data_IF_260289752171
#
_entry.id   IF_260289752171
#
_cell.length_a   1.000
_cell.length_b   1.000
_cell.length_c   1.000
_cell.angle_alpha   90.00
_cell.angle_beta   90.00
_cell.angle_gamma   90.00
#
_symmetry.space_group_name_H-M   'P 1'
#
loop_
_entity.id
_entity.type
_entity.pdbx_description
1 polymer ?
#
# COMPACT_ATOMS: atom_id res chain seq x y z
N UNK A 1 -58.58 13.82 33.96
CA UNK A 1 -58.05 13.01 32.80
C UNK A 1 -57.54 14.54 31.80
N UNK A 2 -56.33 14.97 31.87
CA UNK A 2 -55.18 16.04 31.22
C UNK A 2 -54.26 15.05 31.00
N UNK A 3 -54.42 14.55 29.73
CA UNK A 3 -52.90 13.99 29.02
C UNK A 3 -52.00 15.54 28.26
N UNK A 4 -50.99 15.76 29.20
CA UNK A 4 -49.88 16.58 28.28
C UNK A 4 -49.65 16.21 27.42
N UNK A 5 -49.62 17.19 26.28
CA UNK A 5 -48.94 16.59 24.91
C UNK A 5 -47.53 17.60 24.96
N UNK A 6 -46.33 16.50 25.12
CA UNK A 6 -45.25 16.56 24.78
C UNK A 6 -44.39 17.19 23.60
N UNK A 7 -44.33 18.27 23.37
CA UNK A 7 -44.04 18.42 22.09
C UNK A 7 -42.54 18.45 21.83
N UNK A 8 -42.13 17.76 21.10
CA UNK A 8 -40.45 16.96 21.31
C UNK A 8 -39.71 17.94 20.06
N UNK A 9 -39.51 19.16 20.91
CA UNK A 9 -37.96 20.06 20.12
C UNK A 9 -37.05 19.02 19.47
N UNK A 10 -37.19 19.07 18.29
CA UNK A 10 -36.26 18.51 17.43
C UNK A 10 -34.41 18.83 17.79
N UNK A 11 -34.06 18.15 17.89
CA UNK A 11 -32.42 18.84 18.14
C UNK A 11 -31.81 19.11 16.65
N UNK A 12 -31.88 20.89 16.89
CA UNK A 12 -31.15 21.81 15.79
C UNK A 12 -29.47 21.64 16.26
N UNK A 13 -28.67 20.98 14.72
CA UNK A 13 -27.70 21.10 14.74
C UNK A 13 -26.93 22.24 15.15
N UNK A 14 -25.87 22.36 15.28
CA UNK A 14 -24.77 23.98 15.11
C UNK A 14 -24.64 23.89 13.55
N UNK A 15 -25.05 25.60 13.51
CA UNK A 15 -25.12 26.10 12.09
C UNK A 15 -23.61 25.90 11.31
N UNK A 16 -23.86 25.06 10.20
CA UNK A 16 -22.66 24.12 9.25
C UNK A 16 -22.13 25.90 8.62
N UNK A 17 -21.33 25.60 8.02
CA UNK A 17 -20.53 26.44 7.37
C UNK A 17 -20.57 26.52 5.80
N UNK A 18 -21.14 25.23 5.55
CA UNK A 18 -21.02 24.76 3.96
C UNK A 18 -22.72 24.52 4.31
N UNK A 19 -23.09 24.66 2.63
CA UNK A 19 -24.55 24.32 2.43
C UNK A 19 -24.77 22.67 1.81
N UNK A 20 -26.15 22.12 1.80
CA UNK A 20 -25.71 20.58 1.17
C UNK A 20 -25.86 20.81 0.17
N UNK A 21 -25.78 21.59 -0.38
CA UNK A 21 -25.34 21.81 -2.43
C UNK A 21 -23.69 21.87 -2.23
N UNK A 22 -23.22 22.68 -1.43
CA UNK A 22 -22.16 22.64 -1.77
C UNK A 22 -21.13 21.42 -0.94
N UNK A 23 -21.84 20.70 -0.84
CA UNK A 23 -21.41 19.37 0.71
C UNK A 23 -21.56 18.17 -0.78
N UNK A 24 -22.17 18.67 -1.34
CA UNK A 24 -22.31 17.41 -2.99
C UNK A 24 -21.54 18.00 -4.07
N UNK A 25 -21.15 19.29 -4.18
CA UNK A 25 -19.59 19.14 -4.72
C UNK A 25 -18.52 18.82 -4.47
N UNK A 26 -18.16 19.28 -2.92
CA UNK A 26 -17.23 18.35 -2.18
C UNK A 26 -16.81 17.10 -2.45
N UNK A 27 -18.13 16.58 -2.60
CA UNK A 27 -17.86 14.73 -2.67
C UNK A 27 -17.83 14.71 -4.06
N UNK A 28 -18.58 15.44 -5.10
CA UNK A 28 -18.65 14.85 -6.59
C UNK A 28 -16.89 15.15 -6.89
N UNK A 29 -16.14 16.41 -6.74
CA UNK A 29 -15.06 17.03 -6.93
C UNK A 29 -13.91 15.77 -6.65
N UNK A 30 -13.92 15.35 -5.52
CA UNK A 30 -12.84 14.13 -4.87
C UNK A 30 -13.21 12.74 -5.21
N UNK A 31 -14.64 12.75 -6.09
CA UNK A 31 -15.18 11.22 -6.57
C UNK A 31 -14.47 11.13 -7.66
N UNK A 32 -14.70 12.29 -8.67
CA UNK A 32 -14.33 12.73 -10.00
C UNK A 32 -13.32 12.26 -10.39
N UNK A 33 -12.24 13.04 -9.61
CA UNK A 33 -10.61 13.18 -9.71
C UNK A 33 -9.72 13.12 -8.39
N UNK A 34 -9.61 11.66 -7.91
CA UNK A 34 -9.05 11.17 -6.58
C UNK A 34 -7.70 11.78 -6.21
N UNK A 35 -6.99 12.68 -7.33
CA UNK A 35 -5.70 13.27 -7.05
C UNK A 35 -6.28 14.78 -6.71
N UNK A 36 -6.97 15.29 -6.30
CA UNK A 36 -7.64 16.56 -5.89
C UNK A 36 -7.40 16.90 -4.14
N UNK A 37 -6.59 17.68 -3.75
CA UNK A 37 -6.14 18.08 -2.54
C UNK A 37 -7.46 18.30 -1.78
N UNK A 38 -7.96 18.33 -0.12
CA UNK A 38 -9.30 19.51 0.62
C UNK A 38 -8.47 21.00 0.34
N UNK A 39 -7.34 21.45 0.25
CA UNK A 39 -7.26 22.70 -0.25
C UNK A 39 -7.40 22.93 -1.87
N UNK A 40 -7.62 22.10 -2.58
CA UNK A 40 -8.10 22.76 -3.90
C UNK A 40 -9.26 22.47 -4.09
N UNK A 41 -9.82 21.77 -3.65
CA UNK A 41 -11.74 22.08 -3.59
C UNK A 41 -11.86 23.06 -2.39
N UNK A 42 -11.24 22.94 -1.42
CA UNK A 42 -11.75 24.73 -0.89
C UNK A 42 -11.81 25.89 -1.60
N UNK A 43 -10.35 25.92 -2.08
CA UNK A 43 -10.22 27.66 -3.41
C UNK A 43 -11.25 27.11 -4.43
N UNK A 44 -11.78 26.48 -5.19
CA UNK A 44 -12.64 26.30 -5.74
C UNK A 44 -14.00 26.31 -5.24
N UNK A 45 -14.62 26.04 -4.29
CA UNK A 45 -15.58 26.08 -3.22
C UNK A 45 -15.73 27.85 -3.12
N UNK A 46 -14.79 28.05 -2.66
CA UNK A 46 -14.46 29.84 -2.10
C UNK A 46 -14.48 30.60 -3.38
N UNK A 47 -14.37 30.52 -4.48
CA UNK A 47 -14.68 30.97 -6.01
C UNK A 47 -15.71 31.43 -6.18
N UNK A 48 -16.55 30.29 -5.97
CA UNK A 48 -17.91 29.77 -6.78
C UNK A 48 -19.04 30.38 -5.20
N UNK A 49 -18.83 30.09 -4.55
CA UNK A 49 -19.44 31.02 -3.35
C UNK A 49 -19.24 31.90 -2.38
N UNK A 50 -18.01 32.51 -2.77
CA UNK A 50 -17.16 33.86 -1.97
C UNK A 50 -17.46 34.12 -0.26
N UNK A 51 -17.69 32.73 0.02
CA UNK A 51 -17.15 32.60 1.57
C UNK A 51 -15.91 31.41 1.87
N UNK A 52 -15.05 31.68 2.44
CA UNK A 52 -13.94 30.94 2.69
C UNK A 52 -14.50 29.79 3.38
N UNK A 53 -14.01 28.73 3.10
CA UNK A 53 -14.16 27.24 3.70
C UNK A 53 -12.30 26.86 3.73
N UNK A 54 -12.15 26.06 4.88
CA UNK A 54 -11.28 26.11 5.23
C UNK A 54 -10.86 24.30 4.63
N UNK A 55 -9.70 24.30 4.26
CA UNK A 55 -9.35 22.77 3.94
C UNK A 55 -9.90 21.35 5.43
N UNK A 56 -9.89 22.06 6.66
CA UNK A 56 -10.35 21.19 7.71
C UNK A 56 -11.95 20.96 7.64
N UNK A 57 -12.63 21.59 7.04
CA UNK A 57 -13.86 21.70 7.14
C UNK A 57 -14.39 20.85 5.46
N UNK A 58 -13.64 20.92 4.58
CA UNK A 58 -13.72 19.98 3.51
C UNK A 58 -13.58 18.63 3.62
N UNK A 59 -12.34 18.20 4.50
CA UNK A 59 -11.64 16.91 4.96
C UNK A 59 -13.19 16.60 5.84
N UNK A 60 -13.54 17.43 6.95
CA UNK A 60 -14.64 17.00 7.44
C UNK A 60 -15.80 16.39 6.86
N UNK A 61 -16.70 17.13 5.71
CA UNK A 61 -17.69 16.40 4.81
C UNK A 61 -16.69 15.49 4.26
N UNK A 62 -16.13 15.19 3.41
CA UNK A 62 -15.34 14.23 3.26
C UNK A 62 -15.93 12.71 3.71
N UNK A 63 -15.32 13.23 4.42
CA UNK A 63 -15.66 11.78 5.56
C UNK A 63 -16.74 11.68 6.87
N UNK A 64 -17.46 12.34 6.49
CA UNK A 64 -18.91 12.30 6.96
C UNK A 64 -19.94 11.55 5.88
N UNK A 65 -18.94 11.73 4.48
CA UNK A 65 -20.06 10.91 3.62
C UNK A 65 -18.74 9.90 3.19
N UNK A 66 -17.84 9.28 4.01
CA UNK A 66 -17.66 7.88 4.00
C UNK A 66 -16.14 8.27 2.80
N UNK A 67 -15.82 9.08 2.10
CA UNK A 67 -14.62 9.32 1.62
C UNK A 67 -13.57 9.79 2.24
N UNK A 68 -12.69 8.88 2.42
CA UNK A 68 -11.22 9.24 3.06
C UNK A 68 -10.24 8.37 1.90
N UNK A 69 -9.19 9.47 2.07
CA UNK A 69 -8.22 9.54 1.14
C UNK A 69 -7.09 7.94 1.92
N UNK A 70 -7.22 7.08 1.22
CA UNK A 70 -6.19 6.11 1.53
C UNK A 70 -5.00 6.12 0.92
N UNK A 71 -3.95 6.33 1.36
CA UNK A 71 -3.00 6.67 1.35
C UNK A 71 -2.49 5.62 -0.12
N UNK A 72 -1.90 6.84 -1.33
CA UNK A 72 -1.54 6.25 -2.46
C UNK A 72 -0.36 4.96 -1.89
N UNK A 73 -0.41 3.99 -1.99
CA UNK A 73 0.56 3.04 -1.93
C UNK A 73 1.95 3.78 -2.57
N UNK A 74 3.21 3.58 -2.13
CA UNK A 74 3.78 3.85 -3.09
C UNK A 74 4.62 3.05 -4.42
N UNK A 75 3.47 3.17 -5.60
CA UNK A 75 3.74 2.09 -6.21
C UNK A 75 5.19 2.21 -6.99
N UNK A 76 6.14 1.45 -6.54
CA UNK A 76 7.41 1.22 -7.00
C UNK A 76 7.25 1.25 -8.76
N UNK A 77 8.00 2.07 -9.28
CA UNK A 77 8.14 2.62 -10.72
C UNK A 77 8.69 1.75 -10.95
N UNK A 78 9.25 0.27 -10.45
CA UNK A 78 10.43 -0.76 -11.11
C UNK A 78 9.60 -1.37 -12.03
N UNK A 79 8.27 -1.13 -12.20
CA UNK A 79 7.37 -2.44 -12.37
C UNK A 79 7.99 -2.54 -14.51
N UNK A 80 8.05 -1.30 -14.88
CA UNK A 80 8.45 -1.64 -16.55
C UNK A 80 9.82 -1.95 -16.20
N UNK A 81 10.86 -1.15 -15.99
CA UNK A 81 12.22 -2.10 -15.91
C UNK A 81 12.39 -3.75 -15.41
N UNK A 82 11.38 -3.84 -14.25
CA UNK A 82 11.10 -5.32 -14.36
C UNK A 82 10.43 -6.26 -14.92
N UNK A 83 9.47 -5.86 -15.87
CA UNK A 83 8.59 -6.49 -17.09
C UNK A 83 9.96 -6.73 -18.18
N UNK A 84 10.67 -5.48 -18.36
CA UNK A 84 11.84 -5.88 -19.51
C UNK A 84 12.83 -6.76 -19.62
N UNK A 85 13.79 -6.86 -18.13
CA UNK A 85 14.32 -7.67 -17.70
C UNK A 85 14.19 -9.32 -17.78
N UNK A 86 13.08 -9.51 -17.36
CA UNK A 86 12.14 -10.74 -17.10
C UNK A 86 12.03 -11.18 -18.32
N UNK A 87 11.49 -10.29 -19.57
CA UNK A 87 10.87 -10.64 -20.53
C UNK A 87 12.07 -10.88 -21.72
N UNK A 88 13.23 -9.98 -21.79
CA UNK A 88 14.29 -10.18 -22.54
C UNK A 88 15.40 -11.36 -21.87
N UNK A 89 15.39 -11.20 -20.82
CA UNK A 89 16.90 -12.20 -20.27
C UNK A 89 17.04 -13.46 -19.47
N UNK A 90 15.78 -13.87 -19.24
CA UNK A 90 15.22 -15.16 -18.61
C UNK A 90 14.36 -15.94 -19.48
N UNK A 91 14.79 -17.08 -19.60
CA UNK A 91 14.18 -18.03 -20.44
C UNK A 91 12.89 -18.29 -19.25
N UNK A 92 11.51 -19.09 -19.62
CA UNK A 92 10.66 -18.94 -19.14
C UNK A 92 10.27 -18.99 -17.90
N UNK A 93 10.30 -17.98 -16.99
CA UNK A 93 10.39 -17.45 -15.34
C UNK A 93 8.83 -17.74 -15.03
N UNK A 94 8.91 -18.74 -14.18
CA UNK A 94 8.09 -19.41 -12.86
C UNK A 94 8.54 -18.45 -11.62
N UNK A 95 7.69 -17.45 -10.98
CA UNK A 95 8.00 -17.06 -9.72
C UNK A 95 7.65 -17.67 -8.61
N UNK A 96 8.82 -17.98 -7.94
CA UNK A 96 8.64 -19.03 -6.83
C UNK A 96 8.01 -17.86 -5.55
N UNK A 97 7.22 -18.00 -4.56
CA UNK A 97 6.55 -17.03 -3.70
C UNK A 97 6.13 -18.41 -2.62
N UNK A 98 6.00 -17.99 -0.90
CA UNK A 98 5.28 -18.86 -0.08
C UNK A 98 4.05 -18.28 0.19
N UNK A 99 3.04 -18.92 0.38
CA UNK A 99 1.30 -18.74 1.02
C UNK A 99 1.26 -17.96 2.09
N UNK A 100 1.79 -16.88 2.58
CA UNK A 100 1.83 -15.77 3.45
C UNK A 100 0.33 -14.94 3.10
N UNK A 101 0.00 -14.79 3.96
CA UNK A 101 -1.40 -13.97 3.47
C UNK A 101 -1.37 -12.67 3.17
N UNK A 102 -0.29 -11.70 2.70
CA UNK A 102 -0.06 -10.82 2.03
C UNK A 102 0.60 -10.79 0.87
N UNK A 103 0.97 -12.45 0.59
CA UNK A 103 1.57 -12.99 -0.73
C UNK A 103 -0.19 -13.57 -1.55
N UNK A 104 -0.66 -13.81 -0.90
CA UNK A 104 -1.72 -15.17 -1.75
C UNK A 104 -3.59 -13.67 -1.70
N UNK A 105 -3.13 -12.80 -1.26
CA UNK A 105 -3.65 -11.20 -1.09
C UNK A 105 -4.71 -11.39 -2.77
N UNK A 106 -5.39 -11.12 -2.75
CA UNK A 106 -6.79 -10.66 -3.89
C UNK A 106 -6.23 -9.13 -4.93
N UNK A 107 -5.44 -8.41 -4.50
CA UNK A 107 -4.39 -7.26 -5.06
C UNK A 107 -3.92 -7.73 -5.83
N UNK A 108 -2.88 -8.88 -5.44
CA UNK A 108 -1.40 -9.39 -5.55
C UNK A 108 -1.62 -10.46 -6.79
N UNK A 109 -2.56 -11.45 -6.64
CA UNK A 109 -3.29 -12.41 -7.31
C UNK A 109 -3.40 -11.50 -8.76
N UNK A 110 -3.96 -10.81 -8.11
CA UNK A 110 -4.52 -10.14 -9.48
C UNK A 110 -3.57 -9.07 -10.41
N UNK A 111 -2.54 -8.77 -9.57
CA UNK A 111 -1.19 -8.29 -10.08
C UNK A 111 -0.64 -9.39 -11.04
N UNK A 112 -0.46 -10.95 -10.59
CA UNK A 112 0.09 -11.60 -11.51
C UNK A 112 -0.30 -11.77 -12.71
N UNK A 113 -1.92 -12.28 -12.84
CA UNK A 113 -2.35 -12.06 -13.95
C UNK A 113 -2.78 -11.37 -14.68
N UNK A 114 -2.40 -9.71 -14.30
CA UNK A 114 -2.43 -8.63 -15.41
C UNK A 114 -0.79 -8.29 -16.14
N UNK A 115 0.19 -9.06 -15.10
CA UNK A 115 1.49 -9.14 -15.50
C UNK A 115 2.10 -10.41 -16.63
N UNK A 116 0.62 -10.86 -16.46
CA UNK A 116 1.20 -12.54 -16.63
C UNK A 116 3.04 -13.34 -16.37
N UNK A 117 2.79 -12.86 -14.70
CA UNK A 117 3.60 -13.80 -14.23
C UNK A 117 2.90 -15.04 -13.86
N UNK A 118 3.96 -16.42 -13.99
CA UNK A 118 3.64 -17.61 -13.86
C UNK A 118 3.81 -17.76 -12.44
N UNK A 119 3.00 -18.12 -11.63
CA UNK A 119 3.54 -18.50 -10.07
C UNK A 119 4.21 -20.06 -10.23
N UNK A 120 4.88 -19.93 -9.10
CA UNK A 120 5.06 -21.70 -9.03
C UNK A 120 4.37 -22.30 -8.26
N UNK A 121 3.36 -23.35 -7.95
CA UNK A 121 2.28 -24.13 -7.17
C UNK A 121 3.26 -24.02 -5.80
N UNK A 122 3.05 -24.08 -4.52
CA UNK A 122 3.72 -24.07 -3.14
C UNK A 122 3.35 -24.34 -2.57
N UNK A 123 3.56 -25.74 -1.89
CA UNK A 123 2.98 -26.60 -0.59
C UNK A 123 3.16 -25.26 0.61
N UNK A 124 1.25 -25.45 1.34
CA UNK A 124 1.32 -24.84 2.78
C UNK A 124 2.18 -25.50 3.77
N UNK A 125 2.86 -23.87 4.62
CA UNK A 125 3.79 -24.45 5.64
C UNK A 125 5.37 -25.26 4.94
N UNK A 126 6.29 -25.01 4.36
CA UNK A 126 7.27 -25.98 3.80
C UNK A 126 8.27 -24.88 3.70
N UNK A 127 8.92 -23.83 4.39
CA UNK A 127 9.70 -23.01 4.35
C UNK A 127 10.76 -23.81 4.49
N UNK A 128 11.54 -25.09 4.88
CA UNK A 128 12.58 -26.00 4.58
C UNK A 128 12.77 -25.93 3.05
N UNK A 129 11.70 -26.09 2.53
CA UNK A 129 12.10 -25.74 0.96
C UNK A 129 11.82 -24.36 -0.07
N UNK A 130 12.06 -23.84 0.62
CA UNK A 130 12.11 -22.01 0.39
C UNK A 130 13.50 -21.69 -0.27
N UNK A 131 13.87 -21.81 -1.66
CA UNK A 131 14.82 -21.33 -1.73
C UNK A 131 15.57 -19.86 -1.05
N UNK A 132 14.54 -19.22 -0.96
CA UNK A 132 14.81 -17.70 -0.29
C UNK A 132 15.31 -17.92 1.13
N UNK A 133 14.44 -18.42 1.67
CA UNK A 133 14.57 -18.81 3.51
C UNK A 133 16.49 -19.69 3.77
N UNK A 134 16.43 -20.27 2.15
CA UNK A 134 17.84 -21.19 2.75
C UNK A 134 18.84 -20.24 2.28
N UNK A 135 18.40 -18.85 1.72
CA UNK A 135 19.39 -18.07 0.88
C UNK A 135 19.84 -16.77 2.63
N UNK A 136 18.50 -16.61 2.87
CA UNK A 136 18.64 -15.88 4.35
C UNK A 136 19.72 -16.08 5.01
N UNK A 137 19.06 -18.10 5.47
CA UNK A 137 19.64 -18.72 5.83
C UNK A 137 21.49 -18.24 6.75
N UNK A 138 21.78 -18.32 5.38
CA UNK A 138 23.45 -18.36 4.46
C UNK A 138 23.94 -17.09 4.94
N UNK A 139 22.76 -15.77 4.94
CA UNK A 139 23.33 -14.36 5.00
C UNK A 139 23.46 -14.37 6.62
N UNK A 140 22.63 -14.89 7.31
CA UNK A 140 22.57 -14.84 8.63
C UNK A 140 23.47 -15.49 9.24
N UNK A 141 24.24 -16.74 9.18
CA UNK A 141 25.22 -17.50 9.63
C UNK A 141 26.48 -16.52 9.17
N UNK A 142 26.85 -15.69 8.45
CA UNK A 142 27.69 -14.92 8.07
C UNK A 142 27.52 -13.99 8.83
N UNK A 143 26.38 -12.96 9.53
CA UNK A 143 26.08 -12.02 9.92
C UNK A 143 26.30 -12.16 11.68
N UNK A 144 26.36 -13.58 11.96
CA UNK A 144 26.54 -14.04 13.32
C UNK A 144 27.82 -14.06 13.52
N UNK A 145 29.02 -14.21 12.51
CA UNK A 145 30.31 -14.43 13.00
C UNK A 145 31.11 -12.55 12.67
N UNK A 146 30.05 -11.52 12.63
CA UNK A 146 30.54 -10.02 12.43
C UNK A 146 30.39 -9.70 14.41
N UNK A 147 32.59 -9.42 14.74
CA UNK A 147 32.48 -8.97 16.28
C UNK A 147 33.43 -7.89 15.73
N UNK A 148 32.91 -6.80 16.28
CA UNK A 148 31.63 -6.59 17.44
C UNK A 148 30.75 -6.45 16.64
N UNK A 149 29.14 -6.32 16.66
CA UNK A 149 27.96 -6.52 16.44
C UNK A 149 27.78 -5.10 15.57
N UNK A 150 26.99 -5.18 14.77
CA UNK A 150 26.36 -3.54 14.04
C UNK A 150 25.76 -2.68 14.80
N UNK A 151 26.59 -2.11 15.57
CA UNK A 151 25.93 -1.04 16.62
C UNK A 151 24.82 0.26 15.88
N UNK A 152 24.95 0.01 14.35
CA UNK A 152 23.66 1.25 13.92
C UNK A 152 23.11 0.55 12.55
N UNK A 153 22.27 0.84 12.31
CA UNK A 153 20.93 0.54 11.21
C UNK A 153 22.17 0.40 9.75
N UNK A 154 22.54 1.76 9.76
CA UNK A 154 23.59 1.97 7.96
C UNK A 154 24.52 0.81 8.10
N UNK A 155 25.63 0.72 9.63
CA UNK A 155 26.59 -0.30 9.67
C UNK A 155 25.74 -2.19 9.40
N UNK A 156 24.45 -1.89 10.17
CA UNK A 156 23.97 -3.38 10.00
C UNK A 156 23.66 -3.42 8.27
N UNK A 157 23.47 -2.84 7.39
CA UNK A 157 22.72 -2.49 6.09
C UNK A 157 24.41 -2.87 5.48
N UNK A 158 25.22 -2.14 5.61
CA UNK A 158 26.26 -2.74 4.54
C UNK A 158 26.81 -4.14 5.24
N UNK A 159 26.82 -4.65 6.30
CA UNK A 159 27.16 -5.87 6.56
C UNK A 159 26.51 -7.11 6.15
N UNK A 160 25.00 -6.20 5.66
CA UNK A 160 23.86 -7.18 4.95
C UNK A 160 24.38 -7.41 3.19
N UNK A 161 24.78 -6.24 2.78
CA UNK A 161 25.04 -6.21 1.68
C UNK A 161 26.79 -6.94 1.04
N UNK A 162 27.57 -6.92 2.42
CA UNK A 162 29.33 -8.05 2.44
C UNK A 162 28.74 -9.36 2.36
N UNK A 163 27.57 -9.59 3.00
CA UNK A 163 27.13 -11.12 3.65
C UNK A 163 26.57 -11.55 2.39
N UNK A 164 25.64 -10.92 1.92
CA UNK A 164 25.01 -11.44 0.38
C UNK A 164 25.52 -11.35 -0.37
N UNK A 165 26.48 -10.68 -0.91
CA UNK A 165 27.49 -10.59 -1.48
C UNK A 165 28.46 -11.74 -1.74
N UNK A 166 28.93 -12.63 -0.63
CA UNK A 166 29.78 -13.95 -0.56
C UNK A 166 28.68 -14.78 -0.27
N UNK A 167 27.35 -14.54 -0.79
CA UNK A 167 27.04 -15.86 -0.97
C UNK A 167 27.39 -16.35 -2.38
N UNK A 168 27.89 -17.99 -2.19
CA UNK A 168 27.93 -18.76 -4.05
C UNK A 168 27.16 -18.57 -4.46
N UNK A 169 26.95 -18.09 -5.88
CA UNK A 169 25.95 -18.12 -6.96
C UNK A 169 25.62 -19.64 -7.24
N UNK A 170 26.54 -20.67 -7.01
CA UNK A 170 26.43 -22.44 -7.71
C UNK A 170 25.53 -22.83 -6.56
N UNK A 171 24.98 -22.29 -5.58
CA UNK A 171 24.39 -22.54 -4.59
C UNK A 171 23.07 -23.15 -4.98
N UNK A 172 22.26 -22.30 -5.73
CA UNK A 172 21.26 -22.42 -6.23
C UNK A 172 20.70 -22.80 -7.18
N UNK A 173 22.00 -23.58 -8.16
CA UNK A 173 21.70 -23.92 -9.38
C UNK A 173 20.54 -25.46 -9.10
N UNK A 174 19.27 -25.23 -9.03
CA UNK A 174 18.25 -26.54 -9.18
C UNK A 174 18.13 -26.90 -10.72
N UNK A 175 19.26 -28.05 -10.90
CA UNK A 175 19.38 -28.79 -12.34
C UNK A 175 18.17 -29.55 -12.51
N UNK A 176 16.97 -29.06 -13.22
CA UNK A 176 15.60 -29.35 -13.45
C UNK A 176 15.64 -30.94 -14.46
N UNK A 177 15.70 -32.21 -13.93
CA UNK A 177 15.93 -33.02 -14.55
C UNK A 177 14.98 -33.47 -15.42
#
# INVERSE_FOLDING_TARGET
MQEGTMDQRGRSHPPQCTTSREDRQIVRMAVTDRSVTSRTIAQHIESVTHHSVFARTIRRRLQQSGVSARRPLMRYATLVLHRRYISEVLEPVVLQQDNARPHVARIVQWFFVNHQIELLPWPSRSPDLSPIENMWSMVAQRLTQITPPAATPNKLWKCVEVAWSAVPKDTFKVSLN
#
